data_IF_625551945183
#
_entry.id   IF_625551945183
#
_cell.length_a   1.000
_cell.length_b   1.000
_cell.length_c   1.000
_cell.angle_alpha   90.00
_cell.angle_beta   90.00
_cell.angle_gamma   90.00
#
_symmetry.space_group_name_H-M   'P 1'
#
loop_
_entity.id
_entity.type
_entity.pdbx_description
1 polymer ?
#
# COMPACT_ATOMS: atom_id res chain seq x y z
N UNK A 1 -37.16 -2.93 -6.09
CA UNK A 1 -35.81 -3.52 -5.69
C UNK A 1 -34.87 -3.47 -6.94
N UNK A 2 -34.02 -2.71 -6.99
CA UNK A 2 -32.95 -2.56 -8.09
C UNK A 2 -32.62 -3.43 -7.70
N UNK A 3 -32.07 -4.51 -8.88
CA UNK A 3 -31.09 -5.61 -8.98
C UNK A 3 -30.39 -5.58 -9.69
N UNK A 4 -28.97 -5.40 -9.50
CA UNK A 4 -27.94 -5.04 -10.74
C UNK A 4 -26.93 -6.85 -10.96
N UNK A 5 -26.77 -7.38 -12.08
CA UNK A 5 -25.69 -8.62 -12.49
C UNK A 5 -24.60 -7.83 -12.65
N UNK A 6 -23.87 -8.43 -12.11
CA UNK A 6 -22.23 -8.24 -12.18
C UNK A 6 -21.63 -9.61 -12.28
N UNK A 7 -20.30 -9.71 -12.73
CA UNK A 7 -19.47 -10.76 -13.35
C UNK A 7 -18.61 -10.50 -11.69
N UNK A 8 -18.18 -9.99 -11.16
CA UNK A 8 -17.46 -10.33 -9.41
C UNK A 8 -18.08 -8.58 -8.92
N UNK A 9 -18.19 -9.42 -7.76
CA UNK A 9 -18.77 -8.23 -6.23
C UNK A 9 -17.76 -8.21 -5.46
N UNK A 10 -16.93 -7.07 -5.51
CA UNK A 10 -16.35 -6.46 -4.25
C UNK A 10 -16.77 -5.80 -3.07
N UNK A 11 -16.56 -6.52 -1.69
CA UNK A 11 -17.36 -5.75 -0.91
C UNK A 11 -15.92 -5.36 0.08
N UNK A 12 -16.28 -3.64 -0.20
CA UNK A 12 -15.27 -2.69 0.57
C UNK A 12 -14.62 -2.05 -0.65
N UNK A 13 -14.29 -0.68 -0.39
CA UNK A 13 -13.60 0.33 -1.07
C UNK A 13 -12.83 0.79 -0.60
N UNK A 14 -11.82 0.43 0.34
CA UNK A 14 -10.40 0.72 1.11
C UNK A 14 -9.16 0.20 -0.37
N UNK A 15 -8.32 0.03 -0.19
CA UNK A 15 -7.09 -0.09 -0.58
C UNK A 15 -6.76 -1.14 -1.30
N UNK A 16 -7.41 -1.95 -0.38
CA UNK A 16 -7.76 -3.83 -1.25
C UNK A 16 -8.57 -3.98 -2.27
N UNK A 17 -9.79 -3.45 -1.57
CA UNK A 17 -10.72 -3.62 -2.83
C UNK A 17 -10.43 -2.89 -3.80
N UNK A 18 -9.68 -1.62 -3.70
CA UNK A 18 -9.83 -1.32 -5.15
C UNK A 18 -8.46 -1.54 -5.63
N UNK A 19 -7.91 -2.41 -5.31
CA UNK A 19 -6.28 -2.50 -5.85
C UNK A 19 -6.76 -4.35 -6.26
N UNK A 20 -7.85 -5.13 -5.47
CA UNK A 20 -8.73 -6.74 -6.35
C UNK A 20 -9.46 -5.88 -7.48
N UNK A 21 -10.17 -4.86 -7.43
CA UNK A 21 -11.21 -4.30 -8.41
C UNK A 21 -10.15 -4.16 -9.98
N UNK A 22 -9.04 -3.51 -9.45
CA UNK A 22 -8.19 -3.26 -10.49
C UNK A 22 -7.23 -4.35 -11.27
N UNK A 23 -7.02 -5.08 -10.39
CA UNK A 23 -6.25 -6.66 -10.91
C UNK A 23 -7.44 -7.38 -11.87
N UNK A 24 -8.58 -7.45 -11.56
CA UNK A 24 -9.90 -7.67 -12.27
C UNK A 24 -9.94 -7.36 -13.50
N UNK A 25 -10.05 -5.84 -13.52
CA UNK A 25 -10.35 -5.40 -15.01
C UNK A 25 -9.19 -5.35 -16.05
N UNK A 26 -7.60 -5.81 -15.25
CA UNK A 26 -6.41 -5.93 -15.99
C UNK A 26 -6.68 -7.45 -16.40
N UNK A 27 -7.30 -8.45 -15.73
CA UNK A 27 -6.59 -9.42 -16.26
C UNK A 27 -7.85 -10.18 -17.24
N UNK A 28 -9.29 -9.08 -17.32
CA UNK A 28 -10.25 -9.42 -18.02
C UNK A 28 -10.59 -8.02 -18.51
N UNK A 29 -10.33 -6.79 -19.25
CA UNK A 29 -11.15 -6.02 -19.62
C UNK A 29 -13.03 -5.80 -19.76
N UNK A 30 -13.67 -7.60 -19.90
CA UNK A 30 -14.85 -7.45 -20.20
C UNK A 30 -15.45 -7.89 -19.26
N UNK A 31 -15.52 -7.94 -17.67
CA UNK A 31 -15.61 -7.94 -16.48
C UNK A 31 -16.45 -6.85 -16.36
N UNK A 32 -18.03 -7.68 -15.89
CA UNK A 32 -18.69 -6.29 -15.05
C UNK A 32 -18.53 -6.42 -13.67
N UNK A 33 -17.72 -5.34 -13.03
CA UNK A 33 -17.04 -5.16 -11.82
C UNK A 33 -17.96 -4.39 -10.70
N UNK A 34 -18.49 -4.51 -10.05
CA UNK A 34 -18.92 -4.05 -9.11
C UNK A 34 -17.98 -3.75 -7.72
N UNK A 35 -17.64 -2.65 -7.27
CA UNK A 35 -17.46 -2.06 -5.96
C UNK A 35 -18.13 -1.50 -5.47
N UNK A 36 -18.59 -2.26 -3.81
CA UNK A 36 -19.55 -1.94 -3.28
C UNK A 36 -18.73 -1.93 -1.87
N UNK A 37 -19.47 0.36 -1.38
CA UNK A 37 -19.20 0.19 0.04
C UNK A 37 -19.93 1.01 0.66
N UNK A 38 -19.78 1.24 2.33
CA UNK A 38 -20.73 1.52 3.05
C UNK A 38 -20.89 3.22 2.83
N UNK A 39 -19.64 3.41 2.83
CA UNK A 39 -19.02 5.07 2.59
C UNK A 39 -18.60 5.50 1.38
N UNK A 40 -18.00 6.41 1.48
CA UNK A 40 -17.54 6.66 -0.35
C UNK A 40 -16.32 5.86 0.19
N UNK A 41 -15.09 5.75 -0.97
CA UNK A 41 -14.17 5.05 -1.04
C UNK A 41 -13.00 6.41 -0.12
N UNK A 42 -12.71 7.53 -0.43
CA UNK A 42 -12.17 8.83 -0.37
C UNK A 42 -12.43 8.68 1.41
N UNK A 43 -13.36 8.00 2.06
CA UNK A 43 -13.55 8.13 4.06
C UNK A 43 -13.20 6.80 4.61
N UNK A 44 -12.46 6.02 3.43
CA UNK A 44 -11.72 4.90 3.90
C UNK A 44 -10.40 5.00 4.87
N UNK A 45 -9.74 4.11 5.54
CA UNK A 45 -8.75 3.89 6.67
C UNK A 45 -7.09 4.32 5.43
N UNK A 46 -7.28 3.61 4.30
CA UNK A 46 -6.35 3.76 3.59
C UNK A 46 -6.54 5.12 3.45
N UNK A 47 -7.00 6.15 2.98
CA UNK A 47 -7.24 7.42 2.89
C UNK A 47 -6.58 7.96 4.27
N UNK A 48 -7.14 7.41 5.12
CA UNK A 48 -6.75 8.13 6.34
C UNK A 48 -4.98 8.00 7.09
N UNK A 49 -4.15 7.24 6.08
CA UNK A 49 -3.06 6.94 6.61
C UNK A 49 -1.97 7.61 5.99
N UNK A 50 -1.92 9.21 6.04
CA UNK A 50 -1.55 10.33 5.60
C UNK A 50 0.37 10.18 5.95
N UNK A 51 0.75 9.09 6.85
CA UNK A 51 2.32 8.83 7.34
C UNK A 51 3.42 8.49 6.01
N UNK A 52 2.61 7.81 5.25
CA UNK A 52 3.44 7.37 4.04
C UNK A 52 3.32 5.88 4.39
N UNK A 53 4.05 4.92 3.59
CA UNK A 53 4.21 3.48 3.40
C UNK A 53 6.08 3.32 3.81
N UNK A 54 6.26 2.51 4.13
CA UNK A 54 7.46 1.72 4.45
C UNK A 54 7.92 0.63 3.29
N UNK A 55 8.43 0.98 2.61
CA UNK A 55 9.51 0.21 1.51
C UNK A 55 10.91 0.25 1.82
N UNK A 56 11.76 -0.76 1.37
CA UNK A 56 13.06 -1.55 1.15
C UNK A 56 13.33 -0.56 -0.08
N UNK A 57 14.64 0.62 0.15
CA UNK A 57 14.59 1.62 -0.97
C UNK A 57 16.32 1.90 -1.44
N UNK A 58 17.13 1.65 0.12
CA UNK A 58 18.59 2.07 0.34
C UNK A 58 19.54 0.61 0.61
N UNK A 59 20.30 0.99 -0.10
CA UNK A 59 21.35 -0.43 -0.29
C UNK A 59 21.80 -0.57 1.05
N UNK A 60 21.54 -0.25 2.45
CA UNK A 60 21.99 -0.38 3.86
C UNK A 60 20.79 -1.25 4.06
N UNK A 61 19.58 -1.20 3.58
CA UNK A 61 18.10 -1.72 4.39
C UNK A 61 18.60 -2.84 3.68
N UNK A 62 17.53 -3.80 4.29
CA UNK A 62 17.46 -5.38 3.55
C UNK A 62 15.81 -5.92 3.97
N UNK A 63 15.41 -6.70 3.00
CA UNK A 63 14.17 -7.35 3.84
C UNK A 63 14.29 -8.00 5.37
N UNK A 64 15.10 -8.12 5.32
CA UNK A 64 15.68 -8.83 7.21
C UNK A 64 15.36 -8.02 8.03
N UNK A 65 16.04 -6.55 7.83
CA UNK A 65 15.97 -5.67 8.69
C UNK A 65 14.65 -4.72 8.65
N UNK A 66 13.95 -5.02 7.90
CA UNK A 66 12.35 -4.09 7.60
C UNK A 66 11.84 -5.44 8.50
N UNK A 67 11.45 -6.48 8.10
CA UNK A 67 10.59 -7.82 8.68
C UNK A 67 11.20 -7.71 9.99
N UNK A 68 12.46 -7.98 10.64
CA UNK A 68 12.49 -7.28 12.02
C UNK A 68 11.92 -6.71 12.60
N UNK A 69 12.04 -4.81 12.25
CA UNK A 69 11.54 -3.95 12.78
C UNK A 69 10.03 -4.03 12.31
N UNK A 70 9.23 -4.78 11.89
CA UNK A 70 7.51 -4.52 11.98
C UNK A 70 6.78 -5.59 12.57
N UNK A 71 7.80 -6.99 12.82
CA UNK A 71 7.41 -7.49 13.98
C UNK A 71 8.15 -7.39 15.06
N UNK A 72 8.57 -6.58 15.66
CA UNK A 72 9.10 -6.05 16.35
C UNK A 72 8.39 -4.73 16.83
N UNK A 73 8.08 -3.79 16.45
CA UNK A 73 7.05 -3.29 15.91
C UNK A 73 5.78 -3.33 16.56
N UNK A 74 5.30 -4.37 16.35
CA UNK A 74 3.52 -5.29 16.46
C UNK A 74 4.15 -6.10 17.74
N UNK A 75 4.82 -5.67 18.73
CA UNK A 75 5.07 -6.66 19.75
C UNK A 75 4.84 -8.06 19.64
N UNK A 76 5.80 -8.49 18.49
CA UNK A 76 5.63 -10.15 18.12
C UNK A 76 4.49 -10.70 17.87
N UNK A 77 3.14 -9.77 17.90
CA UNK A 77 2.24 -10.56 17.63
C UNK A 77 1.72 -10.47 16.20
N UNK A 78 2.61 -10.31 15.05
CA UNK A 78 2.14 -10.24 13.62
C UNK A 78 2.06 -11.80 13.30
N UNK A 79 1.54 -11.58 12.42
CA UNK A 79 1.29 -13.08 11.42
C UNK A 79 2.50 -12.65 10.74
N UNK A 80 3.34 -13.88 11.00
CA UNK A 80 5.16 -13.03 10.17
C UNK A 80 5.53 -14.01 9.27
N UNK A 81 4.76 -14.72 8.36
CA UNK A 81 4.51 -15.12 6.80
C UNK A 81 3.89 -14.13 6.13
N UNK A 82 2.92 -13.30 6.81
CA UNK A 82 2.14 -12.13 6.17
C UNK A 82 3.15 -10.85 5.89
N UNK A 83 3.93 -10.76 7.43
CA UNK A 83 5.05 -9.54 7.11
C UNK A 83 6.27 -9.96 6.31
N UNK A 84 6.63 -11.34 6.29
CA UNK A 84 7.80 -11.25 4.62
C UNK A 84 7.07 -11.55 3.63
N UNK A 85 6.09 -11.77 3.26
CA UNK A 85 5.19 -10.99 1.89
C UNK A 85 5.38 -9.57 1.54
N UNK A 86 5.18 -9.32 2.66
CA UNK A 86 4.67 -7.37 2.81
C UNK A 86 6.27 -6.67 2.49
N UNK A 87 6.94 -7.36 3.30
CA UNK A 87 8.35 -6.86 3.14
C UNK A 87 8.79 -7.13 1.82
N UNK A 88 8.80 -8.19 1.40
CA UNK A 88 9.53 -8.24 0.27
C UNK A 88 8.41 -7.85 -1.09
N UNK A 89 7.58 -7.21 -1.46
CA UNK A 89 6.27 -6.64 -1.85
C UNK A 89 6.50 -5.74 -2.14
N UNK A 90 6.83 -4.71 -0.61
CA UNK A 90 6.49 -3.42 -0.95
C UNK A 90 7.24 -2.42 -2.13
N UNK A 91 8.22 -2.44 -2.47
CA UNK A 91 9.23 -1.98 -3.19
C UNK A 91 8.47 -1.87 -4.47
N UNK A 92 7.38 -2.97 -4.77
CA UNK A 92 7.47 -3.05 -6.23
C UNK A 92 6.04 -1.95 -6.30
N UNK A 93 5.35 -2.83 -5.16
CA UNK A 93 4.18 -1.99 -5.06
C UNK A 93 4.36 0.10 -4.84
N UNK A 94 5.03 -0.39 -4.46
CA UNK A 94 5.37 1.50 -4.00
C UNK A 94 5.91 2.31 -5.68
N UNK A 95 6.45 1.25 -6.24
CA UNK A 95 7.09 1.77 -7.58
C UNK A 95 5.35 1.83 -8.44
N UNK A 96 4.88 0.82 -8.04
CA UNK A 96 3.55 0.76 -8.74
C UNK A 96 2.14 2.36 -8.79
N UNK A 97 2.39 2.41 -7.46
CA UNK A 97 1.71 3.41 -6.62
C UNK A 97 2.30 4.57 -7.64
N UNK A 98 3.64 4.98 -7.68
CA UNK A 98 4.64 5.99 -8.40
C UNK A 98 3.65 6.47 -10.41
N UNK A 99 3.27 4.67 -10.32
CA UNK A 99 3.21 4.93 -11.81
C UNK A 99 1.40 5.54 -11.88
N UNK A 100 0.85 5.23 -10.68
CA UNK A 100 -0.64 5.73 -10.82
C UNK A 100 -0.59 7.01 -10.36
N UNK A 101 0.15 7.81 -10.23
CA UNK A 101 0.64 9.11 -9.62
C UNK A 101 0.84 9.40 -8.81
N UNK A 102 0.99 8.85 -7.58
CA UNK A 102 1.38 9.17 -6.44
C UNK A 102 2.42 10.16 -6.21
N UNK A 103 2.37 11.20 -5.69
CA UNK A 103 3.79 12.31 -6.08
C UNK A 103 4.75 12.21 -4.36
N UNK A 104 5.11 10.81 -4.61
CA UNK A 104 6.13 10.54 -3.57
C UNK A 104 7.36 11.62 -3.67
N UNK A 105 7.59 12.46 -2.42
CA UNK A 105 8.20 13.37 -1.99
C UNK A 105 9.99 13.26 -2.48
N UNK A 106 10.91 13.81 -2.92
CA UNK A 106 12.03 13.85 -4.00
C UNK A 106 13.23 14.38 -3.04
N UNK A 107 14.19 13.86 -3.08
CA UNK A 107 15.34 14.66 -2.94
C UNK A 107 15.99 15.97 -3.89
N UNK A 108 17.03 16.67 -3.45
CA UNK A 108 17.62 17.46 -4.84
C UNK A 108 17.74 16.78 -5.95
N UNK A 109 18.55 15.64 -5.90
CA UNK A 109 19.22 14.52 -7.06
C UNK A 109 17.88 13.75 -7.86
N UNK A 110 17.16 13.71 -7.08
CA UNK A 110 15.35 13.54 -7.79
C UNK A 110 15.19 11.99 -7.08
N UNK A 111 15.50 11.44 -6.31
CA UNK A 111 15.55 10.58 -5.61
C UNK A 111 14.38 10.36 -4.95
N UNK A 112 13.96 9.46 -4.21
CA UNK A 112 12.87 9.39 -3.78
C UNK A 112 13.20 9.49 -2.25
N UNK A 113 12.72 10.81 -1.55
CA UNK A 113 12.98 10.83 -0.21
C UNK A 113 12.34 10.16 0.52
N UNK A 114 12.82 9.35 1.74
CA UNK A 114 12.50 8.87 2.88
C UNK A 114 12.38 9.06 4.48
N UNK A 115 11.89 9.01 5.27
CA UNK A 115 11.99 8.85 6.90
C UNK A 115 11.65 8.43 7.83
N UNK A 116 11.92 8.30 8.67
CA UNK A 116 11.88 7.56 9.60
C UNK A 116 10.63 7.58 10.12
N UNK A 117 9.94 6.29 10.65
CA UNK A 117 8.97 6.70 11.78
C UNK A 117 9.38 5.97 13.08
N UNK A 118 8.45 5.64 13.88
CA UNK A 118 8.74 4.90 15.70
C UNK A 118 9.25 3.74 14.94
N UNK A 119 10.28 3.33 16.29
CA UNK A 119 11.06 2.72 15.92
C UNK A 119 12.02 1.64 15.13
N UNK A 120 11.77 2.64 13.51
CA UNK A 120 12.41 1.94 13.09
C UNK A 120 13.86 2.60 12.84
N UNK A 121 14.73 1.94 12.58
CA UNK A 121 16.56 2.37 13.04
C UNK A 121 17.15 2.51 11.86
N UNK A 122 15.95 2.12 10.25
CA UNK A 122 16.72 2.32 9.00
C UNK A 122 15.66 3.76 8.19
N UNK A 123 15.96 4.82 7.51
CA UNK A 123 14.75 5.12 6.67
C UNK A 123 14.35 4.75 6.18
N UNK A 124 12.95 4.32 5.89
CA UNK A 124 12.66 3.71 4.47
C UNK A 124 10.90 4.28 4.63
N UNK A 125 10.28 5.12 4.88
CA UNK A 125 8.77 4.90 4.76
C UNK A 125 9.10 6.53 3.63
N UNK A 126 8.29 6.05 2.36
CA UNK A 126 8.13 7.11 1.65
C UNK A 126 7.00 7.47 2.10
N UNK A 127 6.94 9.31 1.90
CA UNK A 127 6.44 9.75 1.97
C UNK A 127 5.49 11.23 0.99
N UNK A 128 4.41 11.55 0.67
CA UNK A 128 4.00 12.58 -0.37
C UNK A 128 3.81 13.40 0.70
N UNK A 129 4.79 14.71 1.49
CA UNK A 129 4.11 15.35 2.56
C UNK A 129 3.70 14.46 3.89
N UNK A 130 2.09 15.14 3.92
CA UNK A 130 1.20 14.32 4.48
C UNK A 130 -0.14 14.08 3.82
N UNK A 131 -0.02 13.83 3.27
CA UNK A 131 -0.85 13.36 1.69
C UNK A 131 -0.77 12.01 1.49
N UNK A 132 -0.58 11.29 1.92
CA UNK A 132 0.01 9.70 1.70
C UNK A 132 -1.22 8.91 1.04
#
# INVERSE_FOLDING_TARGET
MQTVNVDIAIVGAGGGGLRAAIAAAEANPNLKIALVSKVYPMRSHTVAAEGGAAAVIKEEDSYDKHFHDTVAGGDWLCEQDVVEYFVEHSPVEMTQLERWGCPWSRKADGDVNVRRFGGMKIERTWFAADKT
#
